data_IF_448357303516
#
_entry.id   IF_448357303516
#
_cell.length_a   1.000
_cell.length_b   1.000
_cell.length_c   1.000
_cell.angle_alpha   90.00
_cell.angle_beta   90.00
_cell.angle_gamma   90.00
#
_symmetry.space_group_name_H-M   'P 1'
#
loop_
_entity.id
_entity.type
_entity.pdbx_description
1 polymer ?
#
# COMPACT_ATOMS: atom_id res chain seq x y z
N UNK A 1 -8.12 -15.84 2.02
CA UNK A 1 -7.78 -17.47 2.55
C UNK A 1 -8.03 -17.50 3.49
N UNK A 2 -8.63 -18.51 3.94
CA UNK A 2 -8.35 -18.78 5.41
C UNK A 2 -7.44 -18.63 6.24
N UNK A 3 -7.32 -17.92 7.40
CA UNK A 3 -6.47 -18.46 7.83
C UNK A 3 -7.05 -19.68 9.00
N UNK A 4 -5.98 -20.89 8.63
CA UNK A 4 -6.16 -21.93 9.65
C UNK A 4 -5.85 -21.68 11.06
N UNK A 5 -7.21 -21.46 11.83
CA UNK A 5 -7.11 -20.95 13.31
C UNK A 5 -5.69 -21.91 14.30
N UNK A 6 -5.12 -21.83 14.40
CA UNK A 6 -4.52 -22.09 15.78
C UNK A 6 -4.72 -21.01 16.59
N UNK A 7 -5.92 -21.37 17.68
CA UNK A 7 -6.11 -21.28 18.93
C UNK A 7 -5.25 -20.70 20.10
N UNK A 8 -5.30 -19.18 20.64
CA UNK A 8 -5.85 -18.16 20.23
C UNK A 8 -5.37 -17.36 18.87
N UNK A 9 -6.03 -17.30 18.15
CA UNK A 9 -5.93 -16.25 17.21
C UNK A 9 -5.64 -14.94 17.27
N UNK A 10 -4.30 -14.21 16.94
CA UNK A 10 -4.10 -13.02 16.89
C UNK A 10 -3.79 -12.64 15.86
N UNK A 11 -4.30 -11.44 15.67
CA UNK A 11 -4.20 -10.95 14.21
C UNK A 11 -2.90 -9.91 13.92
N UNK A 12 -3.33 -9.21 13.10
CA UNK A 12 -2.38 -7.91 12.62
C UNK A 12 -1.01 -8.26 12.15
N UNK A 13 -0.34 -7.52 10.66
CA UNK A 13 1.07 -7.48 9.98
C UNK A 13 1.69 -6.70 10.55
N UNK A 14 1.21 -5.16 10.37
CA UNK A 14 2.21 -3.96 10.75
C UNK A 14 2.92 -3.99 12.49
N UNK A 15 4.33 -3.78 12.36
CA UNK A 15 4.77 -3.71 13.54
C UNK A 15 5.82 -2.52 13.55
N UNK A 16 6.01 -1.61 14.68
CA UNK A 16 6.88 -0.78 14.37
C UNK A 16 7.07 -0.65 16.11
N UNK A 17 8.65 -1.24 16.63
CA UNK A 17 8.99 -1.63 18.06
C UNK A 17 10.45 -1.15 18.23
N UNK A 18 10.67 -1.31 19.31
CA UNK A 18 11.90 -1.64 19.74
C UNK A 18 12.41 -2.94 19.91
N UNK A 19 13.47 -3.44 19.47
CA UNK A 19 14.52 -4.73 20.03
C UNK A 19 14.82 -4.90 21.11
N UNK A 20 13.91 -5.74 21.71
CA UNK A 20 14.06 -6.53 23.34
C UNK A 20 15.21 -7.45 23.23
N UNK A 21 15.12 -8.44 22.49
CA UNK A 21 16.15 -9.59 21.92
C UNK A 21 16.17 -10.13 20.37
N UNK A 22 17.60 -10.21 19.72
CA UNK A 22 17.23 -10.95 18.59
C UNK A 22 18.23 -12.59 19.27
N UNK A 23 17.66 -13.29 18.31
CA UNK A 23 18.59 -14.81 18.24
C UNK A 23 19.69 -14.71 17.55
N UNK A 24 20.60 -15.85 17.96
CA UNK A 24 22.24 -15.71 17.70
C UNK A 24 22.76 -15.63 16.25
N UNK A 25 21.87 -15.75 15.58
CA UNK A 25 21.52 -15.62 14.03
C UNK A 25 21.47 -14.87 13.64
N UNK A 26 21.30 -13.81 14.28
CA UNK A 26 20.86 -12.30 14.00
C UNK A 26 21.64 -10.95 13.75
N UNK A 27 22.33 -11.00 12.67
CA UNK A 27 23.40 -9.93 12.82
C UNK A 27 23.21 -8.44 12.73
N UNK A 28 22.06 -8.60 11.64
CA UNK A 28 22.21 -6.65 11.25
C UNK A 28 20.93 -6.02 12.55
N UNK A 29 20.62 -6.62 13.53
CA UNK A 29 20.02 -6.07 14.47
C UNK A 29 20.23 -6.18 15.61
N UNK A 30 20.45 -5.22 16.78
CA UNK A 30 20.83 -5.26 18.26
C UNK A 30 19.79 -4.88 19.34
N UNK A 31 19.58 -5.65 20.21
CA UNK A 31 18.77 -4.95 21.58
C UNK A 31 18.70 -3.47 21.56
N UNK A 32 17.79 -2.85 21.59
CA UNK A 32 17.23 -1.11 21.50
C UNK A 32 17.64 -0.37 20.48
N UNK A 33 17.41 -1.10 19.20
CA UNK A 33 17.38 -0.97 17.54
C UNK A 33 16.02 -0.88 17.63
N UNK A 34 15.48 0.33 17.05
CA UNK A 34 14.63 0.84 16.59
C UNK A 34 13.81 -0.04 15.19
N UNK A 35 13.10 -0.49 15.09
CA UNK A 35 12.52 -1.39 14.18
C UNK A 35 11.01 -1.00 13.60
N UNK A 36 10.65 -1.39 12.07
CA UNK A 36 9.51 -1.47 11.53
C UNK A 36 9.70 -2.34 10.32
N UNK A 37 8.43 -2.90 10.52
CA UNK A 37 8.55 -4.05 9.20
C UNK A 37 6.20 -4.84 9.00
N UNK A 38 6.24 -5.33 7.64
CA UNK A 38 5.21 -6.17 7.48
C UNK A 38 5.74 -7.83 8.18
N UNK A 39 4.90 -8.43 9.07
CA UNK A 39 5.31 -9.42 9.88
C UNK A 39 4.86 -10.73 9.31
N UNK A 40 5.37 -11.58 8.70
CA UNK A 40 4.91 -13.12 7.93
C UNK A 40 3.83 -13.11 6.97
N UNK A 41 3.80 -11.81 6.48
CA UNK A 41 2.66 -12.02 5.33
C UNK A 41 2.83 -12.61 3.84
N UNK A 42 1.79 -13.61 3.61
CA UNK A 42 0.81 -14.16 3.66
C UNK A 42 0.77 -14.75 4.97
N UNK A 43 1.51 -15.49 6.26
CA UNK A 43 1.20 -16.52 7.06
C UNK A 43 0.78 -15.35 8.33
N UNK A 44 0.66 -15.67 9.37
CA UNK A 44 0.28 -15.11 10.91
C UNK A 44 1.31 -14.48 11.25
N UNK A 45 1.40 -12.80 11.35
CA UNK A 45 1.68 -11.91 11.52
C UNK A 45 1.82 -11.79 13.25
N UNK A 46 0.36 -12.18 13.78
CA UNK A 46 0.60 -12.20 14.99
C UNK A 46 0.84 -10.68 15.84
N UNK A 47 0.45 -9.12 15.28
CA UNK A 47 1.01 -8.25 15.36
C UNK A 47 0.46 -7.63 16.64
N UNK A 48 -1.02 -7.85 16.37
CA UNK A 48 -1.99 -7.52 18.07
C UNK A 48 -1.46 -7.72 19.30
N UNK A 49 -0.10 -7.16 19.46
CA UNK A 49 0.91 -8.33 21.07
C UNK A 49 1.74 -7.24 21.00
N UNK A 50 2.11 -6.97 22.63
CA UNK A 50 2.79 -5.93 23.23
C UNK A 50 4.04 -6.63 22.66
N UNK A 51 4.24 -7.99 22.39
CA UNK A 51 5.68 -7.99 21.87
C UNK A 51 5.94 -8.94 21.02
N UNK A 52 6.39 -9.08 20.00
CA UNK A 52 6.37 -9.97 19.19
C UNK A 52 7.59 -10.56 18.21
N UNK A 53 7.66 -11.83 17.95
CA UNK A 53 8.73 -12.74 17.60
C UNK A 53 8.60 -12.84 15.93
N UNK A 54 9.59 -11.84 15.46
CA UNK A 54 9.89 -11.32 13.79
C UNK A 54 10.75 -11.96 13.56
N UNK A 55 10.42 -12.51 12.40
CA UNK A 55 11.71 -12.84 11.28
C UNK A 55 12.76 -12.02 11.00
N UNK A 56 13.72 -11.62 11.43
CA UNK A 56 14.57 -10.21 11.25
C UNK A 56 14.99 -9.66 9.42
N UNK A 57 14.66 -10.63 8.64
CA UNK A 57 14.63 -10.53 7.10
C UNK A 57 13.13 -9.63 6.95
N UNK A 58 12.21 -9.58 7.77
CA UNK A 58 10.99 -8.94 6.99
C UNK A 58 11.07 -7.62 7.90
N UNK A 59 11.93 -7.07 9.03
CA UNK A 59 12.19 -5.26 9.42
C UNK A 59 13.53 -4.93 8.51
N UNK A 60 13.27 -3.65 8.95
CA UNK A 60 13.90 -2.57 8.64
C UNK A 60 14.43 -1.90 9.90
N UNK A 61 15.49 -0.62 10.20
CA UNK A 61 15.81 0.06 11.15
C UNK A 61 14.74 1.40 10.79
N UNK A 62 14.06 1.86 11.34
CA UNK A 62 13.10 2.82 11.84
C UNK A 62 13.68 4.21 11.51
N UNK A 63 13.19 4.84 10.68
CA UNK A 63 14.26 6.04 10.72
C UNK A 63 13.80 6.85 11.69
N UNK A 64 14.86 7.51 11.92
CA UNK A 64 14.81 8.64 13.15
C UNK A 64 13.90 10.03 13.32
N UNK A 65 13.88 10.50 12.28
CA UNK A 65 12.59 11.59 11.42
C UNK A 65 11.25 11.19 11.61
N UNK A 66 10.82 10.09 12.02
CA UNK A 66 9.51 9.64 12.03
C UNK A 66 9.05 8.99 13.48
N UNK A 67 7.63 8.55 13.78
CA UNK A 67 7.36 8.49 14.52
C UNK A 67 7.08 6.83 14.47
N UNK A 68 6.66 6.05 15.84
CA UNK A 68 6.19 4.47 15.45
C UNK A 68 5.11 4.41 15.09
N UNK A 69 4.16 5.50 15.32
CA UNK A 69 2.75 4.75 14.54
C UNK A 69 2.73 5.50 13.18
N UNK A 70 3.82 6.36 12.83
CA UNK A 70 3.91 6.58 11.11
C UNK A 70 4.98 5.54 10.43
N UNK A 71 5.70 5.18 11.28
CA UNK A 71 6.83 3.63 10.73
C UNK A 71 5.58 2.18 10.65
N UNK A 72 4.70 1.78 11.69
CA UNK A 72 3.93 0.94 11.63
C UNK A 72 2.74 0.99 10.94
N UNK A 73 2.17 2.56 10.65
CA UNK A 73 1.29 2.64 8.98
C UNK A 73 1.94 2.58 7.65
N UNK A 74 2.98 2.93 7.87
CA UNK A 74 3.67 2.41 6.27
C UNK A 74 4.09 1.12 6.32
N UNK A 75 4.00 0.21 6.84
CA UNK A 75 4.75 -1.04 6.94
C UNK A 75 3.41 -1.29 5.69
N UNK A 76 2.44 -2.63 5.73
CA UNK A 76 1.82 -2.76 5.00
C UNK A 76 1.21 -2.25 3.88
N UNK A 77 0.80 -0.98 4.03
CA UNK A 77 0.45 -0.19 3.10
C UNK A 77 1.72 0.37 2.14
N UNK A 78 2.27 1.18 2.14
CA UNK A 78 3.39 1.22 1.74
C UNK A 78 4.05 0.29 0.75
N UNK A 79 4.66 -0.74 1.79
CA UNK A 79 5.39 -1.89 0.79
C UNK A 79 4.00 -2.72 -0.24
N UNK A 80 2.94 -2.49 0.12
CA UNK A 80 1.78 -3.40 -1.17
C UNK A 80 2.40 -1.75 -2.39
N UNK A 81 1.58 -0.53 -2.44
CA UNK A 81 2.49 0.10 -3.52
C UNK A 81 3.20 0.04 -3.93
N UNK A 82 4.66 0.06 -3.25
CA UNK A 82 6.28 -0.49 -3.35
C UNK A 82 5.75 -1.36 -3.86
N UNK A 83 6.02 -2.50 -4.22
CA UNK A 83 5.53 -4.19 -4.81
C UNK A 83 4.51 -3.63 -5.93
N UNK A 84 3.47 -3.53 -5.64
CA UNK A 84 2.76 -3.53 -6.64
C UNK A 84 2.93 -2.80 -8.09
N UNK A 85 3.96 -1.73 -7.84
CA UNK A 85 4.52 -1.07 -9.03
C UNK A 85 5.90 -1.15 -9.68
N UNK A 86 6.51 -2.33 -8.77
CA UNK A 86 7.76 -3.27 -9.28
C UNK A 86 7.41 -4.12 -9.88
N UNK A 87 6.24 -4.63 -9.61
CA UNK A 87 6.60 -6.66 -10.06
C UNK A 87 6.46 -6.92 -10.72
N UNK A 88 5.74 -6.19 -12.54
CA UNK A 88 5.05 -6.42 -13.31
C UNK A 88 5.59 -5.37 -14.37
N UNK A 89 6.09 -3.91 -14.12
CA UNK A 89 7.00 -2.84 -14.44
C UNK A 89 7.54 -1.97 -13.82
N UNK A 90 8.14 -0.96 -14.85
CA UNK A 90 8.89 -0.02 -13.93
C UNK A 90 8.36 1.27 -14.44
N UNK A 91 7.14 2.12 -13.55
CA UNK A 91 6.99 3.14 -13.76
C UNK A 91 8.02 3.94 -14.99
N UNK A 92 7.85 4.69 -16.06
CA UNK A 92 8.96 5.82 -16.45
C UNK A 92 8.10 7.08 -16.38
N UNK A 93 9.55 8.06 -16.48
CA UNK A 93 9.10 9.56 -16.11
C UNK A 93 7.88 9.90 -17.26
N UNK A 94 7.16 10.94 -17.03
CA UNK A 94 6.15 11.35 -17.64
C UNK A 94 4.89 10.01 -18.29
N UNK A 95 4.86 8.91 -18.20
CA UNK A 95 3.71 8.19 -18.29
C UNK A 95 2.84 8.29 -16.87
N UNK A 96 1.42 8.42 -17.52
CA UNK A 96 0.49 8.35 -16.83
C UNK A 96 -0.39 7.66 -16.40
N UNK A 97 -0.20 7.32 -14.83
CA UNK A 97 -0.90 6.89 -13.59
C UNK A 97 -2.04 7.08 -12.77
N UNK A 98 -3.14 6.07 -12.92
CA UNK A 98 -4.73 6.64 -12.44
C UNK A 98 -4.44 5.22 -11.16
N UNK A 99 -4.54 6.38 -9.92
CA UNK A 99 -4.51 5.49 -8.75
C UNK A 99 -6.10 5.39 -8.10
N UNK A 100 -6.16 4.30 -7.78
CA UNK A 100 -8.29 4.24 -7.35
C UNK A 100 -7.78 4.61 -5.76
N UNK A 101 -8.84 4.72 -5.08
CA UNK A 101 -9.00 4.91 -3.74
C UNK A 101 -7.35 6.09 -3.04
N UNK A 102 -7.30 7.01 -3.79
CA UNK A 102 -5.86 7.70 -3.52
C UNK A 102 -6.00 8.69 -2.25
N UNK A 103 -7.14 8.79 -1.60
CA UNK A 103 -7.14 8.98 -0.05
C UNK A 103 -7.44 7.81 0.87
N UNK A 104 -6.91 6.86 0.70
CA UNK A 104 -7.09 5.92 1.23
C UNK A 104 -5.89 4.86 1.92
N UNK A 105 -5.60 3.56 2.57
CA UNK A 105 -4.22 3.50 3.30
C UNK A 105 -3.23 3.01 2.32
N UNK A 106 -3.52 2.44 1.13
CA UNK A 106 -2.23 2.24 0.01
C UNK A 106 -2.17 3.05 -0.94
N UNK A 107 -3.37 3.47 -1.36
CA UNK A 107 -3.45 4.62 -2.02
C UNK A 107 -2.52 5.92 -1.94
N UNK A 108 -2.98 6.53 -0.79
CA UNK A 108 -1.90 7.47 -0.75
C UNK A 108 -0.35 7.71 -0.49
N UNK A 109 0.34 6.51 -0.37
CA UNK A 109 1.61 6.11 -0.64
C UNK A 109 1.64 6.03 -2.05
N UNK A 110 0.94 5.00 -2.60
CA UNK A 110 0.97 5.05 -4.49
C UNK A 110 0.77 6.20 -4.68
N UNK A 111 0.01 7.45 -4.65
CA UNK A 111 0.43 8.55 -5.39
C UNK A 111 1.87 9.10 -5.33
N UNK A 112 1.95 9.10 -3.99
CA UNK A 112 3.76 9.60 -3.55
C UNK A 112 4.62 8.94 -4.32
N UNK A 113 4.76 7.92 -4.52
CA UNK A 113 5.58 6.45 -5.09
C UNK A 113 5.68 7.02 -6.28
N UNK A 114 4.49 6.65 -6.79
CA UNK A 114 4.18 7.29 -7.95
C UNK A 114 5.00 8.70 -8.80
N UNK A 115 4.62 9.84 -8.13
CA UNK A 115 5.54 10.69 -8.32
C UNK A 115 6.76 10.96 -7.85
N UNK A 116 7.50 9.79 -7.05
CA UNK A 116 9.20 9.44 -7.36
C UNK A 116 9.72 9.17 -8.51
N UNK A 117 8.54 8.38 -8.96
CA UNK A 117 8.92 7.68 -10.31
C UNK A 117 9.23 8.56 -11.17
N UNK A 118 8.75 9.80 -11.29
CA UNK A 118 8.58 11.30 -11.84
C UNK A 118 7.06 10.85 -13.09
N UNK A 119 5.85 9.61 -12.51
CA UNK A 119 4.69 10.05 -13.62
C UNK A 119 3.82 10.98 -13.11
N UNK A 120 3.01 11.35 -14.66
CA UNK A 120 1.83 12.18 -13.99
C UNK A 120 0.56 11.33 -13.05
N UNK A 121 0.15 11.80 -12.35
CA UNK A 121 -1.01 11.24 -11.67
C UNK A 121 -2.26 11.67 -11.04
N UNK A 122 -3.07 10.62 -11.73
CA UNK A 122 -4.24 11.12 -10.98
C UNK A 122 -5.12 10.12 -10.04
N UNK A 123 -5.49 10.51 -9.21
CA UNK A 123 -6.44 9.95 -8.00
C UNK A 123 -7.39 9.96 -7.83
N UNK A 124 -8.57 8.64 -7.57
CA UNK A 124 -9.60 8.77 -7.27
C UNK A 124 -10.08 9.20 -6.16
N UNK A 125 -10.78 9.88 -5.79
CA UNK A 125 -11.29 10.27 -4.06
C UNK A 125 -12.43 10.50 -4.43
N UNK A 126 -13.48 10.68 -3.32
CA UNK A 126 -14.65 11.50 -2.92
C UNK A 126 -14.02 13.46 -3.28
N UNK A 127 -15.21 14.21 -3.46
CA UNK A 127 -14.84 15.57 -3.32
C UNK A 127 -14.32 15.89 -2.22
N UNK A 128 -14.84 15.88 -0.81
CA UNK A 128 -14.21 16.01 0.38
C UNK A 128 -12.97 15.58 0.31
N UNK A 129 -12.01 14.52 -0.24
CA UNK A 129 -10.54 14.10 -0.49
C UNK A 129 -9.67 14.75 -1.19
N UNK A 130 -10.15 16.08 -1.94
CA UNK A 130 -9.47 16.63 -3.14
C UNK A 130 -8.41 17.25 -2.75
N UNK A 131 -8.15 18.24 -1.44
CA UNK A 131 -7.05 18.71 -1.19
C UNK A 131 -6.38 17.79 -0.61
N UNK A 132 -6.46 16.93 0.03
CA UNK A 132 -5.60 15.62 0.44
C UNK A 132 -4.99 15.22 -0.67
N UNK A 133 -5.73 14.93 -1.82
CA UNK A 133 -4.83 13.85 -2.72
C UNK A 133 -4.00 14.70 -3.83
N UNK A 134 -4.78 16.16 -3.80
CA UNK A 134 -3.86 16.80 -4.56
C UNK A 134 -2.23 17.28 -3.73
N UNK A 135 -2.50 17.54 -2.56
CA UNK A 135 -1.50 17.68 -1.64
C UNK A 135 -0.46 16.74 -1.24
N UNK A 136 -0.80 15.80 -1.50
CA UNK A 136 -0.21 14.38 -0.96
C UNK A 136 0.62 14.22 -2.55
N UNK A 137 0.64 15.19 -3.60
CA UNK A 137 1.63 15.60 -4.89
C UNK A 137 0.67 14.29 -6.38
N UNK A 138 -0.36 14.26 -6.08
CA UNK A 138 -1.41 14.43 -7.35
C UNK A 138 -1.41 15.34 -8.86
N UNK A 139 -1.42 14.94 -10.06
CA UNK A 139 -1.40 15.78 -10.97
C UNK A 139 -2.98 16.39 -10.93
N UNK A 140 -3.63 15.41 -10.55
CA UNK A 140 -5.28 15.70 -10.82
C UNK A 140 -5.84 14.75 -9.47
N UNK A 141 -6.91 15.35 -9.28
CA UNK A 141 -8.23 14.52 -8.38
C UNK A 141 -9.16 14.43 -9.54
N UNK A 142 -9.70 13.33 -9.03
CA UNK A 142 -10.92 12.42 -10.07
C UNK A 142 -12.14 12.06 -9.31
N UNK A 143 -13.11 12.85 -8.96
CA UNK A 143 -14.34 12.66 -8.21
C UNK A 143 -15.06 11.32 -8.63
N UNK A 144 -15.32 10.41 -8.67
CA UNK A 144 -15.41 9.13 -8.70
C UNK A 144 -17.06 9.28 -8.68
N UNK A 145 -17.78 10.76 -7.97
CA UNK A 145 -19.62 10.53 -8.05
C UNK A 145 -19.94 11.63 -8.64
N UNK A 146 -18.60 12.14 -9.44
CA UNK A 146 -19.05 13.06 -10.10
C UNK A 146 -19.72 13.24 -11.35
N UNK A 147 -19.12 12.51 -12.18
CA UNK A 147 -19.23 11.80 -13.31
C UNK A 147 -18.63 10.36 -13.67
N UNK A 148 -18.94 9.67 -14.81
CA UNK A 148 -18.05 8.81 -15.33
C UNK A 148 -16.55 8.60 -15.50
N UNK A 149 -15.94 7.74 -15.08
CA UNK A 149 -14.27 8.09 -15.47
C UNK A 149 -13.81 8.30 -16.72
N UNK A 150 -14.51 8.28 -17.64
CA UNK A 150 -13.92 8.11 -18.73
C UNK A 150 -13.94 9.65 -19.47
N UNK A 151 -15.15 10.20 -18.93
CA UNK A 151 -15.05 11.50 -19.60
C UNK A 151 -14.25 12.61 -18.31
N UNK A 152 -13.64 12.21 -17.54
CA UNK A 152 -12.68 13.29 -16.28
C UNK A 152 -11.46 12.96 -17.18
N UNK A 153 -10.77 11.50 -17.20
CA UNK A 153 -9.17 11.03 -17.48
C UNK A 153 -9.31 10.18 -18.69
N UNK A 154 -8.36 9.88 -19.69
CA UNK A 154 -8.22 9.33 -20.77
C UNK A 154 -6.75 9.18 -21.07
N UNK A 155 -6.64 8.05 -21.65
CA UNK A 155 -4.84 7.78 -22.31
C UNK A 155 -3.74 7.52 -20.89
N UNK A 156 -4.65 6.06 -19.86
CA UNK A 156 -3.69 5.83 -18.79
C UNK A 156 -2.71 4.94 -19.75
N UNK A 157 -1.18 4.68 -18.80
CA UNK A 157 -0.50 3.95 -19.15
C UNK A 157 -0.50 2.58 -18.17
N UNK A 158 -0.81 3.12 -16.59
CA UNK A 158 -0.29 2.49 -15.59
C UNK A 158 -2.10 2.47 -14.48
N UNK A 159 -2.40 1.88 -14.26
CA UNK A 159 -3.62 1.62 -13.14
C UNK A 159 -2.93 0.86 -11.98
N UNK A 160 -3.01 1.48 -10.98
CA UNK A 160 -2.94 0.46 -9.54
C UNK A 160 -4.36 0.80 -8.93
N UNK A 161 -5.26 -0.29 -9.27
CA UNK A 161 -6.89 -0.67 -8.46
C UNK A 161 -6.75 -1.31 -7.35
N UNK A 162 -7.18 -0.44 -6.09
CA UNK A 162 -7.56 -0.80 -4.91
C UNK A 162 -8.90 -1.28 -4.43
N UNK A 163 -9.95 -1.15 -5.46
CA UNK A 163 -11.47 -1.46 -5.10
C UNK A 163 -11.27 -2.97 -5.98
N UNK A 164 -10.83 -3.15 -7.27
CA UNK A 164 -11.64 -4.34 -7.70
C UNK A 164 -13.28 -3.93 -8.45
N UNK A 165 -13.61 -5.51 -8.73
CA UNK A 165 -15.26 -5.51 -9.33
C UNK A 165 -15.45 -4.64 -10.54
N UNK A 166 -16.23 -3.62 -10.55
CA UNK A 166 -16.74 -2.84 -11.81
C UNK A 166 -15.40 -1.91 -11.72
N UNK A 167 -14.77 -1.59 -10.90
CA UNK A 167 -13.58 -0.96 -11.33
C UNK A 167 -12.52 -0.76 -12.31
N UNK A 168 -12.47 -2.03 -12.36
CA UNK A 168 -11.73 -2.96 -13.50
C UNK A 168 -11.85 -2.21 -14.72
N UNK A 169 -13.26 -2.80 -14.84
CA UNK A 169 -14.11 -2.75 -16.40
C UNK A 169 -13.60 -1.06 -16.48
N UNK A 170 -14.02 -0.25 -15.53
CA UNK A 170 -14.04 1.35 -16.10
C UNK A 170 -13.07 1.73 -15.86
N UNK A 171 -11.29 1.37 -15.38
CA UNK A 171 -10.27 1.39 -15.73
C UNK A 171 -9.60 1.38 -17.23
N UNK A 172 -9.99 -0.11 -17.31
CA UNK A 172 -9.85 -0.56 -18.79
C UNK A 172 -10.50 0.05 -20.28
N UNK A 173 -11.52 1.07 -19.94
CA UNK A 173 -12.39 2.09 -20.53
C UNK A 173 -11.04 3.08 -21.02
N UNK A 174 -10.20 3.82 -20.41
CA UNK A 174 -9.54 4.73 -19.54
C UNK A 174 -8.00 4.83 -20.38
N UNK A 175 -7.71 3.49 -20.64
CA UNK A 175 -6.09 3.07 -20.43
C UNK A 175 -5.97 2.55 -22.12
N UNK A 176 -4.63 3.35 -22.63
CA UNK A 176 -3.80 2.61 -23.75
C UNK A 176 -3.85 1.17 -23.78
N UNK A 177 -3.63 0.81 -25.38
CA UNK A 177 -3.11 -0.54 -25.31
C UNK A 177 -1.86 -0.73 -25.19
N UNK A 178 -1.33 -1.79 -24.99
CA UNK A 178 -0.48 -2.24 -23.71
C UNK A 178 -0.36 -1.61 -22.61
N UNK A 179 -1.62 -0.75 -22.03
CA UNK A 179 -1.17 -0.32 -20.65
C UNK A 179 -1.26 -2.02 -19.68
N UNK A 180 -0.76 -1.26 -18.73
CA UNK A 180 -1.24 -2.02 -17.24
C UNK A 180 -1.85 -1.84 -16.69
N UNK A 181 -2.95 -2.68 -15.76
CA UNK A 181 -3.61 -2.50 -14.54
C UNK A 181 -3.14 -3.64 -13.26
N UNK A 182 -2.96 -3.47 -12.48
CA UNK A 182 -2.81 -3.89 -10.83
C UNK A 182 -3.72 -3.83 -9.97
N UNK A 183 -4.54 -4.97 -9.86
CA UNK A 183 -5.81 -4.95 -8.92
C UNK A 183 -5.32 -6.01 -7.53
N UNK A 184 -4.86 -5.15 -6.68
CA UNK A 184 -4.74 -5.79 -5.07
C UNK A 184 -6.22 -6.68 -4.32
N UNK A 185 -7.40 -5.74 -4.08
CA UNK A 185 -8.43 -6.70 -3.95
C UNK A 185 -8.46 -8.22 -3.56
N UNK A 186 -8.06 -8.68 -2.72
CA UNK A 186 -8.35 -10.34 -2.72
C UNK A 186 -10.08 -10.84 -2.80
N UNK A 187 -10.26 -11.60 -3.82
CA UNK A 187 -11.69 -12.04 -4.15
C UNK A 187 -12.72 -10.90 -5.13
N UNK A 188 -12.05 -9.96 -5.48
CA UNK A 188 -12.35 -9.20 -6.53
C UNK A 188 -11.47 -8.42 -7.56
N UNK A 189 -10.88 -9.17 -7.59
CA UNK A 189 -9.43 -8.73 -8.61
C UNK A 189 -9.14 -10.45 -9.66
N UNK A 190 -9.85 -11.38 -10.06
CA UNK A 190 -9.87 -12.97 -10.17
C UNK A 190 -9.53 -12.57 -11.77
N UNK A 191 -10.94 -11.78 -12.33
CA UNK A 191 -11.10 -11.55 -13.72
C UNK A 191 -10.50 -10.51 -14.26
N UNK A 192 -9.18 -9.57 -13.51
CA UNK A 192 -8.25 -8.41 -14.01
C UNK A 192 -7.57 -9.15 -15.41
N UNK A 193 -7.09 -10.28 -15.45
CA UNK A 193 -5.90 -10.67 -16.41
C UNK A 193 -6.86 -10.74 -17.89
N UNK A 194 -7.88 -11.74 -17.37
CA UNK A 194 -8.41 -11.91 -18.77
C UNK A 194 -9.50 -10.83 -19.41
N UNK A 195 -9.65 -9.76 -18.82
CA UNK A 195 -10.49 -8.64 -19.35
C UNK A 195 -9.69 -7.51 -19.80
N UNK A 196 -8.45 -7.61 -19.23
CA UNK A 196 -7.58 -6.41 -19.71
C UNK A 196 -6.57 -7.68 -20.79
N UNK A 197 -6.43 -8.24 -21.06
CA UNK A 197 -6.29 -9.28 -22.83
C UNK A 197 -7.20 -8.75 -24.08
N UNK A 198 -8.55 -9.13 -23.29
CA UNK A 198 -9.46 -8.95 -24.35
C UNK A 198 -9.65 -7.87 -25.10
N UNK A 199 -8.90 -6.77 -24.17
CA UNK A 199 -8.85 -5.33 -24.83
C UNK A 199 -7.28 -4.82 -24.87
N UNK A 200 -6.35 -5.25 -25.45
CA UNK A 200 -5.04 -5.80 -25.72
C UNK A 200 -3.67 -4.92 -25.06
N UNK A 201 -4.35 -5.32 -23.12
CA UNK A 201 -3.44 -4.37 -22.22
C UNK A 201 -3.20 -6.00 -21.25
N UNK A 202 -2.23 -5.52 -20.59
CA UNK A 202 -1.84 -6.25 -18.81
C UNK A 202 -2.64 -6.70 -17.81
N UNK A 203 -3.49 -7.39 -17.44
CA UNK A 203 -3.93 -7.29 -16.30
C UNK A 203 -3.42 -8.15 -14.95
N UNK A 204 -2.92 -8.17 -13.86
CA UNK A 204 -2.04 -9.17 -13.23
C UNK A 204 -2.98 -8.60 -11.80
N UNK A 205 -3.47 -9.79 -11.16
CA UNK A 205 -3.98 -9.86 -9.80
C UNK A 205 -2.26 -10.05 -8.81
N UNK A 206 -2.48 -9.20 -7.83
CA UNK A 206 -1.33 -9.17 -6.60
C UNK A 206 -1.63 -9.12 -5.26
N UNK A 207 -0.37 -9.64 -5.03
CA UNK A 207 -0.81 -9.60 -3.08
C UNK A 207 0.83 -9.93 -2.90
N UNK A 208 1.18 -8.76 -1.81
CA UNK A 208 2.02 -8.20 -1.07
C UNK A 208 3.17 -9.45 -0.49
N UNK A 209 4.01 -9.46 -0.24
CA UNK A 209 4.66 -10.18 0.65
C UNK A 209 5.63 -9.40 1.26
N UNK A 210 5.83 -9.99 2.57
CA UNK A 210 6.90 -9.51 3.98
C UNK A 210 8.38 -10.00 3.21
N UNK A 211 8.92 -8.52 3.20
CA UNK A 211 9.89 -8.21 2.48
C UNK A 211 11.30 -6.90 3.17
N UNK A 212 12.01 -7.58 4.39
CA UNK A 212 12.75 -6.06 4.63
C UNK A 212 13.82 -5.39 3.69
N UNK A 213 14.26 -5.84 2.68
CA UNK A 213 14.85 -5.30 1.60
C UNK A 213 14.14 -4.08 0.98
N UNK A 214 12.41 -4.57 0.88
CA UNK A 214 11.68 -3.38 -0.04
C UNK A 214 11.65 -2.21 1.80
N UNK A 215 11.25 -3.16 2.62
CA UNK A 215 11.37 -2.10 3.42
C UNK A 215 12.26 -1.11 3.71
N UNK A 216 13.50 -1.40 3.62
CA UNK A 216 14.76 -0.93 3.54
C UNK A 216 14.72 0.34 2.53
N UNK A 217 14.25 0.05 1.47
CA UNK A 217 13.70 1.12 0.34
C UNK A 217 12.61 2.17 0.40
N UNK A 218 11.65 1.56 1.35
CA UNK A 218 10.50 2.84 2.11
C UNK A 218 10.88 3.38 3.06
N UNK A 219 12.18 2.63 4.48
CA UNK A 219 12.62 3.71 5.21
C UNK A 219 13.41 4.75 4.24
N UNK A 220 14.27 4.66 3.31
CA UNK A 220 14.72 5.49 2.61
C UNK A 220 14.02 6.66 2.23
N UNK A 221 12.99 6.37 1.83
CA UNK A 221 11.85 7.88 1.10
C UNK A 221 11.50 8.34 2.39
N UNK A 222 10.87 7.71 3.57
CA UNK A 222 10.35 8.29 4.76
C UNK A 222 11.31 9.06 5.21
N UNK A 223 12.95 8.93 5.58
CA UNK A 223 13.31 9.39 5.97
C UNK A 223 13.90 10.45 4.84
N UNK A 224 14.05 11.15 3.78
CA UNK A 224 14.25 11.59 2.90
C UNK A 224 12.93 12.37 2.52
N UNK A 225 11.69 12.26 3.41
CA UNK A 225 10.24 12.55 3.93
C UNK A 225 9.87 13.40 1.79
N UNK A 226 10.34 12.20 1.15
CA UNK A 226 9.40 11.85 -0.12
C UNK A 226 8.52 11.45 -0.12
N UNK A 227 7.99 9.95 0.87
CA UNK A 227 6.76 10.06 1.08
C UNK A 227 6.38 10.23 2.82
N UNK A 228 5.57 10.42 3.03
CA UNK A 228 4.74 10.73 3.96
C UNK A 228 3.98 9.84 4.67
N UNK A 229 3.63 9.37 5.89
CA UNK A 229 2.69 8.50 6.55
C UNK A 229 1.10 9.06 7.39
N UNK A 230 0.36 9.39 6.66
CA UNK A 230 -0.97 10.22 6.92
C UNK A 230 -1.96 9.20 7.84
N UNK A 231 -1.64 9.45 9.00
CA UNK A 231 -2.13 9.34 10.49
C UNK A 231 -3.40 9.96 10.82
N UNK A 232 -4.74 9.37 10.29
CA UNK A 232 -5.67 10.39 10.97
C UNK A 232 -6.48 9.73 12.44
N UNK A 233 -5.91 8.65 13.08
CA UNK A 233 -6.49 7.94 14.67
C UNK A 233 -5.25 7.30 14.88
N UNK A 234 -5.45 7.73 16.35
CA UNK A 234 -4.27 7.10 17.20
C UNK A 234 -5.60 6.13 17.95
N UNK A 235 -5.45 5.24 18.14
CA UNK A 235 -6.23 4.28 19.31
C UNK A 235 -5.17 3.30 20.33
N UNK A 236 -5.36 3.52 21.70
CA UNK A 236 -4.98 2.44 22.72
C UNK A 236 -4.74 0.73 22.20
N UNK A 237 -4.23 0.31 22.95
CA UNK A 237 -3.97 -1.36 22.46
C UNK A 237 -5.50 -1.95 23.02
N UNK A 238 -6.15 -1.60 24.04
CA UNK A 238 -7.39 -1.75 24.65
C UNK A 238 -8.64 -1.50 23.97
N UNK A 239 -8.51 -0.13 23.10
CA UNK A 239 -9.17 -0.18 22.21
C UNK A 239 -9.33 -0.34 20.59
N UNK A 240 -8.91 -1.68 20.28
CA UNK A 240 -8.97 -2.03 19.33
C UNK A 240 -10.26 -2.55 18.51
N UNK A 241 -11.32 -2.85 18.89
CA UNK A 241 -12.51 -2.79 18.70
C UNK A 241 -13.09 -1.93 17.64
N UNK A 242 -12.63 -0.17 18.60
CA UNK A 242 -13.06 1.11 18.04
C UNK A 242 -12.60 1.21 16.88
N UNK A 243 -11.02 0.60 16.94
CA UNK A 243 -10.09 0.97 15.40
C UNK A 243 -10.92 0.12 14.61
N UNK A 244 -11.07 -1.10 14.47
CA UNK A 244 -11.87 -1.79 13.83
C UNK A 244 -13.23 -1.32 13.26
N UNK A 245 -14.30 -0.78 13.96
CA UNK A 245 -15.12 -0.02 13.59
C UNK A 245 -14.94 1.26 12.77
N UNK A 246 -13.68 2.18 13.40
CA UNK A 246 -13.48 3.21 12.31
C UNK A 246 -13.04 2.96 10.83
N UNK A 247 -12.93 1.43 11.11
CA UNK A 247 -11.90 1.42 9.45
C UNK A 247 -13.84 1.11 8.46
N UNK A 248 -14.79 0.41 9.33
CA UNK A 248 -15.84 -0.02 8.94
C UNK A 248 -17.04 1.47 8.18
N UNK A 249 -16.82 2.47 8.63
CA UNK A 249 -17.39 3.27 8.36
C UNK A 249 -17.34 4.69 6.78
#
# INVERSE_FOLDING_TARGET
GSLKSEKPLILGWDASGIVAEAGSGVTQFKKGDEVFGMINFPGHGKAYAEYIAAPAAHLTIKPSNISHNEAAAASLAALTAWQAMKAFTTIQKGQKVLIHAAAGGVGHYAVQIAKYFGAWVAGTASAANRDFVLNIGADEHIDYKAAPLHEQVADIDFVLDTIGGETIDHSLELMKKGGIIISIPSGLNEAVTDKAGAKEMKGYSFKVKSNGDDMKAIANLLEKGIIKSHISHIFSFNEIAKAHAQIET
#
